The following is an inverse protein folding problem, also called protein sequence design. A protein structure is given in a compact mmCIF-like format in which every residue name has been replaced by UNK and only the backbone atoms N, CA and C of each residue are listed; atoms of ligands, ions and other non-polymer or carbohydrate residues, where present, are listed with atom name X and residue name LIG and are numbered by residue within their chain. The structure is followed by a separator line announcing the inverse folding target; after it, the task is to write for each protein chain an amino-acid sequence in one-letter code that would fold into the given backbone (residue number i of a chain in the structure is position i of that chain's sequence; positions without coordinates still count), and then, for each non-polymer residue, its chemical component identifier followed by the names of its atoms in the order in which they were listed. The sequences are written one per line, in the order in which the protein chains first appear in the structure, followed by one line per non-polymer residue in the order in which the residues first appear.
data_IF_207365095954
#
_entry.id   IF_207365095954
#
_cell.length_a   1.000
_cell.length_b   1.000
_cell.length_c   1.000
_cell.angle_alpha   90.00
_cell.angle_beta   90.00
_cell.angle_gamma   90.00
#
_symmetry.space_group_name_H-M   'P 1'
#
loop_
_entity.id
_entity.type
_entity.pdbx_description
1 polymer ?
#
# COMPACT_ATOMS: atom_id res chain seq x y z
N UNK A 1 -39.55 22.47 7.62
CA UNK A 1 -38.72 21.33 8.02
C UNK A 1 -38.93 20.52 9.10
N UNK A 2 -39.59 19.67 8.60
CA UNK A 2 -40.20 18.73 9.56
C UNK A 2 -38.96 17.20 10.13
N UNK A 3 -39.81 16.37 10.49
CA UNK A 3 -38.54 15.48 11.45
C UNK A 3 -38.33 14.18 10.46
N UNK A 4 -38.63 14.35 8.83
CA UNK A 4 -38.00 13.45 7.99
C UNK A 4 -36.93 14.27 7.74
N UNK A 5 -36.60 15.42 7.40
CA UNK A 5 -35.76 16.49 7.16
C UNK A 5 -34.66 16.65 8.08
N UNK A 6 -34.65 16.48 9.24
CA UNK A 6 -34.11 16.79 10.59
C UNK A 6 -33.48 15.58 10.15
N UNK A 7 -34.00 14.34 10.64
CA UNK A 7 -33.36 13.03 10.41
C UNK A 7 -32.58 13.14 9.44
N UNK A 8 -32.53 13.18 7.93
CA UNK A 8 -31.71 13.41 6.89
C UNK A 8 -30.42 14.18 7.11
N UNK A 9 -30.88 15.26 7.85
CA UNK A 9 -29.53 16.13 8.28
C UNK A 9 -28.96 15.46 9.25
N UNK A 10 -29.41 14.82 9.85
CA UNK A 10 -28.32 14.04 10.98
C UNK A 10 -27.51 12.77 10.18
N UNK A 11 -27.84 12.10 9.16
CA UNK A 11 -27.81 11.07 8.80
C UNK A 11 -26.39 11.70 7.49
N UNK A 12 -26.68 13.16 7.05
CA UNK A 12 -25.27 13.41 6.21
C UNK A 12 -24.68 13.85 7.00
N UNK A 13 -24.74 14.41 8.00
CA UNK A 13 -23.91 15.07 9.21
C UNK A 13 -22.90 13.91 9.76
N UNK A 14 -23.05 12.54 9.78
CA UNK A 14 -22.95 11.32 9.72
C UNK A 14 -22.15 10.73 9.01
N UNK A 15 -22.28 10.74 8.05
CA UNK A 15 -21.64 10.36 6.74
C UNK A 15 -20.75 11.21 6.19
N UNK A 16 -20.63 12.22 6.19
CA UNK A 16 -19.51 13.76 6.04
C UNK A 16 -18.41 13.50 7.14
N UNK A 17 -19.16 13.20 8.42
CA UNK A 17 -17.98 12.83 9.61
C UNK A 17 -16.98 11.30 9.12
N UNK A 18 -17.85 10.25 8.79
CA UNK A 18 -17.32 9.20 8.47
C UNK A 18 -16.26 9.04 7.73
N UNK A 19 -16.74 9.84 5.95
CA UNK A 19 -15.78 9.64 5.29
C UNK A 19 -14.99 10.94 5.69
N UNK A 20 -14.68 12.09 6.20
CA UNK A 20 -13.24 12.76 6.42
C UNK A 20 -12.74 11.41 7.10
N UNK A 21 -13.39 11.49 8.19
CA UNK A 21 -12.28 10.48 9.30
C UNK A 21 -11.29 9.10 8.48
N UNK A 22 -12.44 8.45 7.37
CA UNK A 22 -11.69 7.08 6.44
C UNK A 22 -10.68 7.40 5.35
N UNK A 23 -10.87 9.36 5.05
CA UNK A 23 -9.78 9.67 4.45
C UNK A 23 -8.48 10.52 5.30
N UNK A 24 -8.47 10.77 6.33
CA UNK A 24 -7.75 11.41 7.56
C UNK A 24 -7.23 10.37 7.52
N UNK A 25 -7.74 9.34 7.87
CA UNK A 25 -6.90 7.86 8.55
C UNK A 25 -6.10 7.60 7.14
N UNK A 26 -6.23 7.35 5.80
CA UNK A 26 -6.00 7.08 4.46
C UNK A 26 -4.69 8.03 4.50
N UNK A 27 -5.20 9.21 4.57
CA UNK A 27 -3.64 9.92 4.76
C UNK A 27 -2.69 10.26 5.82
N UNK A 28 -3.11 9.46 6.86
CA UNK A 28 -1.80 9.86 8.15
C UNK A 28 -1.40 7.91 7.56
N UNK A 29 -2.39 7.38 7.19
CA UNK A 29 -0.87 5.63 6.85
C UNK A 29 -0.48 5.82 5.45
N UNK A 30 -0.74 6.71 4.83
CA UNK A 30 0.43 7.16 3.57
C UNK A 30 1.92 7.93 4.27
N UNK A 31 1.13 8.68 5.21
CA UNK A 31 2.52 9.63 6.32
C UNK A 31 3.33 8.55 7.01
N UNK A 32 2.62 7.76 7.37
CA UNK A 32 3.09 6.86 8.42
C UNK A 32 3.77 6.03 7.16
N UNK A 33 3.70 5.95 6.07
CA UNK A 33 3.70 4.77 5.22
C UNK A 33 5.32 5.42 4.52
N UNK A 34 5.19 6.41 4.89
CA UNK A 34 6.85 7.07 4.04
C UNK A 34 7.78 6.85 5.18
N UNK A 35 7.49 6.53 6.29
CA UNK A 35 8.44 6.20 7.28
C UNK A 35 9.05 4.60 7.37
N UNK A 36 8.18 3.71 6.67
CA UNK A 36 8.55 2.37 6.17
C UNK A 36 9.47 2.24 5.33
N UNK A 37 10.74 3.39 5.84
CA UNK A 37 12.09 2.63 4.91
C UNK A 37 12.24 1.74 5.99
N UNK A 38 11.51 0.15 6.84
CA UNK A 38 12.24 -0.50 6.97
C UNK A 38 11.25 -2.13 6.95
N UNK A 39 10.22 -1.97 6.06
CA UNK A 39 9.62 -3.26 4.99
C UNK A 39 10.84 -4.03 4.96
N UNK A 40 10.97 -4.87 6.03
CA UNK A 40 12.26 -6.07 6.07
C UNK A 40 11.31 -7.20 4.68
N UNK A 41 11.74 -6.89 3.33
CA UNK A 41 10.97 -7.87 2.70
C UNK A 41 11.82 -9.01 2.32
N UNK A 42 11.41 -10.84 2.34
CA UNK A 42 12.12 -11.79 1.66
C UNK A 42 11.72 -11.75 0.50
N UNK A 43 12.49 -12.64 -0.49
CA UNK A 43 12.78 -12.79 -1.33
C UNK A 43 11.74 -13.93 -1.77
N UNK A 44 10.65 -14.18 -2.81
CA UNK A 44 9.81 -14.95 -3.14
C UNK A 44 10.51 -16.52 -3.45
N UNK A 45 11.41 -16.43 -4.03
CA UNK A 45 11.88 -17.68 -4.49
C UNK A 45 12.89 -18.03 -3.84
N UNK A 46 13.94 -17.74 -2.80
CA UNK A 46 15.03 -17.90 -1.97
C UNK A 46 14.45 -17.65 -0.72
N UNK A 47 14.06 -17.14 -0.08
CA UNK A 47 13.78 -16.14 0.72
C UNK A 47 14.68 -15.53 1.71
N UNK A 48 15.94 -15.33 1.57
CA UNK A 48 17.02 -14.10 1.72
C UNK A 48 15.84 -12.67 1.88
N UNK A 49 16.76 -11.64 2.34
CA UNK A 49 16.43 -10.52 2.94
C UNK A 49 16.41 -9.62 1.49
N UNK A 50 15.65 -8.83 0.76
CA UNK A 50 15.68 -8.05 -0.39
C UNK A 50 16.62 -6.85 0.40
N UNK A 51 17.31 -6.61 -0.48
CA UNK A 51 18.40 -5.38 0.07
C UNK A 51 17.23 -3.95 -0.10
N UNK A 52 17.51 -3.38 0.80
CA UNK A 52 16.94 -1.76 1.22
C UNK A 52 17.43 -1.08 0.02
N UNK A 53 18.59 -0.81 -0.27
CA UNK A 53 18.91 0.05 -1.57
C UNK A 53 17.96 -0.85 -2.98
N UNK A 54 17.42 -2.10 -2.98
CA UNK A 54 16.57 -2.56 -4.09
C UNK A 54 14.84 -2.66 -3.84
N UNK A 55 14.47 -2.01 -2.40
CA UNK A 55 13.03 -1.33 -1.96
C UNK A 55 12.96 -0.26 -2.52
N UNK A 56 14.30 0.87 -2.19
CA UNK A 56 14.35 2.40 -2.60
C UNK A 56 13.94 2.06 -3.85
N UNK A 57 14.89 1.79 -5.09
CA UNK A 57 14.34 2.24 -6.21
C UNK A 57 13.37 1.24 -6.58
N UNK A 58 12.83 -0.05 -6.14
CA UNK A 58 11.55 -0.60 -6.99
C UNK A 58 10.56 -1.52 -5.23
N UNK A 59 9.76 -0.38 -4.50
CA UNK A 59 9.26 -0.48 -3.64
C UNK A 59 8.52 -2.13 -3.95
N UNK A 60 8.00 -2.69 -4.66
CA UNK A 60 7.38 -3.57 -5.04
C UNK A 60 7.75 -4.91 -5.28
N UNK A 61 9.09 -4.41 -5.66
CA UNK A 61 10.54 -6.23 -6.07
C UNK A 61 9.87 -7.36 -5.04
N UNK A 62 9.10 -8.41 -5.88
CA UNK A 62 9.15 -9.36 -4.76
C UNK A 62 10.61 -10.43 -4.72
N UNK A 63 11.42 -10.02 -5.61
CA UNK A 63 12.63 -11.06 -5.45
C UNK A 63 14.03 -10.35 -5.39
N UNK A 64 14.74 -11.18 -4.83
CA UNK A 64 16.11 -10.19 -5.04
C UNK A 64 16.97 -10.18 -6.01
N UNK A 65 18.04 -9.30 -6.06
CA UNK A 65 18.92 -8.72 -7.72
C UNK A 65 19.10 -10.58 -8.41
N UNK A 66 19.88 -10.83 -7.14
CA UNK A 66 19.73 -12.76 -7.94
C UNK A 66 19.10 -13.30 -8.74
N UNK A 67 17.92 -13.41 -8.09
CA UNK A 67 16.93 -14.56 -8.49
C UNK A 67 15.98 -13.26 -9.31
N UNK A 68 15.79 -11.90 -9.64
CA UNK A 68 15.24 -11.19 -10.26
C UNK A 68 15.95 -11.16 -11.96
N UNK A 69 17.75 -11.33 -11.78
CA UNK A 69 18.28 -11.69 -13.05
C UNK A 69 17.63 -12.49 -13.59
N UNK A 70 18.12 -14.05 -12.66
CA UNK A 70 17.49 -15.46 -13.78
C UNK A 70 15.77 -15.30 -14.25
N UNK A 71 15.37 -15.07 -13.58
CA UNK A 71 13.66 -14.67 -13.95
C UNK A 71 13.72 -14.18 -15.15
N UNK A 72 14.84 -12.85 -15.85
CA UNK A 72 15.30 -12.13 -16.60
C UNK A 72 16.01 -12.64 -17.75
N UNK A 73 16.51 -13.66 -17.22
CA UNK A 73 17.12 -14.51 -18.15
C UNK A 73 16.66 -15.60 -19.03
N UNK A 74 16.01 -16.50 -18.21
CA UNK A 74 14.86 -17.31 -18.42
C UNK A 74 13.72 -17.11 -18.62
N UNK A 75 13.30 -15.87 -19.27
CA UNK A 75 12.23 -15.49 -19.96
C UNK A 75 11.01 -15.45 -18.99
N UNK A 76 10.83 -15.86 -17.05
CA UNK A 76 10.11 -16.08 -16.05
C UNK A 76 9.20 -14.98 -15.93
N UNK A 77 9.17 -13.75 -16.43
CA UNK A 77 8.89 -12.37 -16.10
C UNK A 77 8.18 -12.34 -17.56
N UNK A 78 8.42 -12.86 -18.95
CA UNK A 78 7.59 -12.18 -20.10
C UNK A 78 6.26 -12.37 -20.27
N UNK A 79 5.31 -12.72 -19.11
CA UNK A 79 3.52 -12.78 -19.35
C UNK A 79 3.22 -12.33 -18.21
N UNK A 80 3.71 -11.30 -17.54
CA UNK A 80 2.75 -10.19 -16.51
C UNK A 80 2.41 -9.38 -17.47
#
# INVERSE_FOLDING_TARGET
MDELDRAQELVERFNERARKEISDRAVARRRDGLSHAQVVRRCADCRVLIPAERLEVVPDALCCVKCQALREAYGVDQYR
#
